data_IF_837297824049
#
_entry.id   IF_837297824049
#
_cell.length_a   1.000
_cell.length_b   1.000
_cell.length_c   1.000
_cell.angle_alpha   90.00
_cell.angle_beta   90.00
_cell.angle_gamma   90.00
#
_symmetry.space_group_name_H-M   'P 1'
#
loop_
_entity.id
_entity.type
_entity.pdbx_description
1 polymer ?
#
# COMPACT_ATOMS: atom_id res chain seq x y z
N UNK A 1 42.25 17.42 45.20
CA UNK A 1 41.26 16.37 44.07
C UNK A 1 40.38 15.53 44.05
N UNK A 2 39.34 15.92 44.16
CA UNK A 2 38.06 14.75 43.73
C UNK A 2 37.95 15.06 42.46
N UNK A 3 37.70 13.82 41.81
CA UNK A 3 36.87 13.40 40.76
C UNK A 3 35.68 13.15 40.36
N UNK A 4 34.65 14.07 39.78
CA UNK A 4 33.17 13.60 39.11
C UNK A 4 32.88 12.98 38.49
N UNK A 5 32.46 11.64 38.47
CA UNK A 5 31.95 10.67 38.31
C UNK A 5 30.16 11.27 37.76
N UNK A 6 29.93 11.23 36.79
CA UNK A 6 28.45 11.94 36.40
C UNK A 6 27.61 10.22 35.88
N UNK A 7 27.29 10.12 36.77
CA UNK A 7 25.92 8.68 36.70
C UNK A 7 25.27 9.48 35.79
N UNK A 8 24.71 9.13 34.86
CA UNK A 8 22.93 9.51 33.87
C UNK A 8 22.44 8.90 34.27
N UNK A 9 21.69 9.39 35.41
CA UNK A 9 20.28 8.31 36.14
C UNK A 9 19.03 8.92 35.08
N UNK A 10 18.55 7.85 33.97
CA UNK A 10 17.67 8.39 33.41
C UNK A 10 16.22 8.41 34.45
N UNK A 11 15.76 9.22 34.85
CA UNK A 11 14.30 9.42 35.29
C UNK A 11 13.63 9.49 34.55
N UNK A 12 12.51 8.46 34.46
CA UNK A 12 11.28 8.18 34.03
C UNK A 12 10.32 9.22 35.22
N UNK A 13 9.44 9.67 34.51
CA UNK A 13 8.83 10.92 35.46
C UNK A 13 9.37 12.25 35.70
N UNK A 14 8.80 13.23 34.88
CA UNK A 14 8.37 14.65 35.67
C UNK A 14 6.93 15.09 34.63
N UNK A 15 6.09 14.87 35.18
CA UNK A 15 4.58 15.78 34.23
C UNK A 15 5.05 17.42 35.27
N UNK A 16 5.14 18.54 34.78
CA UNK A 16 5.33 19.87 35.14
C UNK A 16 4.29 20.76 34.55
N UNK A 17 2.75 20.29 35.28
CA UNK A 17 1.79 21.58 34.81
C UNK A 17 2.16 22.55 35.59
N UNK A 18 2.38 23.43 34.93
CA UNK A 18 2.29 25.15 35.35
C UNK A 18 1.47 26.14 33.91
N UNK A 19 -0.34 26.08 34.77
CA UNK A 19 -0.49 27.27 33.52
C UNK A 19 -1.42 27.23 32.26
N UNK A 20 -2.37 26.60 32.37
CA UNK A 20 -3.31 27.64 31.20
C UNK A 20 -3.56 27.00 29.91
N UNK A 21 -4.30 26.28 29.57
CA UNK A 21 -4.49 25.67 28.03
C UNK A 21 -4.87 24.55 27.70
N UNK A 22 -5.80 24.02 27.69
CA UNK A 22 -5.93 22.79 27.06
C UNK A 22 -6.04 22.59 25.63
N UNK A 23 -4.77 21.90 24.64
CA UNK A 23 -4.94 21.73 23.61
C UNK A 23 -4.20 20.61 23.40
N UNK A 24 -5.00 19.38 23.29
CA UNK A 24 -4.61 18.15 22.74
C UNK A 24 -4.16 18.26 21.63
N UNK A 25 -2.50 18.07 21.94
CA UNK A 25 -1.51 17.92 20.87
C UNK A 25 -0.58 17.32 21.36
N UNK A 26 -0.81 16.03 21.78
CA UNK A 26 0.40 14.64 22.22
C UNK A 26 0.72 13.69 20.91
N UNK A 27 1.61 13.57 20.88
CA UNK A 27 2.02 11.84 20.15
C UNK A 27 3.03 12.44 18.66
N UNK A 28 2.24 13.55 17.72
CA UNK A 28 2.66 13.63 16.57
C UNK A 28 4.16 14.67 16.70
N UNK A 29 4.58 15.15 17.22
CA UNK A 29 5.97 15.87 16.87
C UNK A 29 7.06 15.06 17.34
N UNK A 30 6.95 14.21 18.46
CA UNK A 30 8.46 13.51 19.17
C UNK A 30 9.26 12.47 17.78
N UNK A 31 7.69 11.95 16.82
CA UNK A 31 9.02 11.24 15.46
C UNK A 31 9.75 12.03 14.74
N UNK A 32 9.17 13.12 14.34
CA UNK A 32 9.52 14.17 13.49
C UNK A 32 11.35 14.38 14.16
N UNK A 33 11.15 14.71 15.55
CA UNK A 33 12.59 15.64 16.22
C UNK A 33 13.67 14.16 15.67
N UNK A 34 12.95 12.82 15.79
CA UNK A 34 14.34 11.67 15.91
C UNK A 34 14.78 11.82 14.64
N UNK A 35 13.75 12.09 13.46
CA UNK A 35 13.89 12.45 11.96
C UNK A 35 14.54 13.20 11.31
N UNK A 36 14.99 14.41 12.51
CA UNK A 36 15.82 15.53 11.73
C UNK A 36 17.22 15.35 11.67
N UNK A 37 17.42 14.39 12.96
CA UNK A 37 18.48 13.85 13.04
C UNK A 37 19.26 13.44 11.81
N UNK A 38 18.48 12.02 11.36
CA UNK A 38 19.42 10.98 10.08
C UNK A 38 19.80 11.96 8.85
N UNK A 39 18.97 12.97 8.69
CA UNK A 39 19.49 13.66 7.25
C UNK A 39 20.76 14.13 7.38
N UNK A 40 20.96 14.56 8.75
CA UNK A 40 22.30 15.09 8.65
C UNK A 40 23.70 14.31 8.06
N UNK A 41 23.46 13.34 8.40
CA UNK A 41 24.38 11.62 8.16
C UNK A 41 24.43 10.97 7.18
N UNK A 42 23.12 11.25 6.47
CA UNK A 42 23.49 10.31 5.09
C UNK A 42 23.93 10.83 4.23
N UNK A 43 24.65 11.87 4.12
CA UNK A 43 25.25 12.68 2.94
C UNK A 43 26.92 12.35 2.95
N UNK A 44 27.07 11.18 2.71
CA UNK A 44 28.68 10.26 2.65
C UNK A 44 28.46 8.59 2.50
N UNK A 45 28.35 8.31 1.13
CA UNK A 45 28.35 7.13 0.36
C UNK A 45 28.13 7.22 -1.28
N UNK A 46 28.71 8.15 -1.92
CA UNK A 46 28.98 7.38 -3.45
C UNK A 46 29.53 6.21 -3.31
N UNK A 47 29.13 5.36 -4.12
CA UNK A 47 29.74 3.82 -4.56
C UNK A 47 28.76 3.50 -5.30
N UNK A 48 28.98 3.35 -6.71
CA UNK A 48 30.03 2.68 -7.37
C UNK A 48 29.28 2.33 -8.70
N UNK A 49 29.70 2.75 -10.06
CA UNK A 49 29.80 2.23 -11.46
C UNK A 49 29.51 0.69 -11.72
N UNK A 50 29.19 0.39 -12.31
CA UNK A 50 29.39 -1.23 -13.09
C UNK A 50 28.49 -1.60 -14.45
N UNK A 51 29.24 -1.27 -15.40
CA UNK A 51 29.02 -2.06 -16.62
C UNK A 51 28.72 -3.47 -16.89
N UNK A 52 27.92 -3.91 -17.82
CA UNK A 52 28.06 -5.64 -18.02
C UNK A 52 27.15 -5.77 -18.95
N UNK A 53 26.96 -6.19 -20.21
CA UNK A 53 26.24 -6.39 -21.60
C UNK A 53 26.00 -8.04 -22.05
N UNK A 54 24.86 -7.81 -22.80
CA UNK A 54 24.86 -9.38 -23.51
C UNK A 54 24.23 -11.09 -23.28
N UNK A 55 23.24 -11.28 -23.43
CA UNK A 55 22.83 -12.32 -23.93
C UNK A 55 21.85 -12.46 -24.39
N UNK A 56 21.61 -12.84 -25.94
CA UNK A 56 20.41 -12.78 -26.45
C UNK A 56 20.35 -14.41 -26.30
N UNK A 57 18.80 -15.00 -26.65
CA UNK A 57 18.95 -16.31 -27.78
C UNK A 57 17.17 -16.58 -27.74
N UNK A 58 16.91 -16.21 -28.83
CA UNK A 58 15.94 -16.51 -29.90
C UNK A 58 15.59 -18.27 -30.04
N UNK A 59 15.13 -18.39 -29.90
CA UNK A 59 14.04 -20.17 -30.34
C UNK A 59 12.81 -19.98 -29.84
N UNK A 60 11.62 -20.51 -30.37
CA UNK A 60 10.96 -20.80 -31.65
C UNK A 60 9.60 -21.46 -31.67
N UNK A 61 8.65 -21.06 -32.22
CA UNK A 61 7.28 -21.49 -32.20
C UNK A 61 7.56 -23.19 -33.06
N UNK A 62 6.71 -24.15 -33.48
CA UNK A 62 6.10 -24.82 -33.94
C UNK A 62 4.69 -24.65 -34.32
N UNK A 63 3.99 -24.05 -35.10
CA UNK A 63 2.83 -24.39 -35.41
C UNK A 63 3.05 -25.29 -36.57
N UNK A 64 1.87 -26.32 -36.81
CA UNK A 64 1.38 -27.32 -37.90
C UNK A 64 1.19 -28.91 -37.23
N UNK A 65 0.07 -29.19 -37.87
CA UNK A 65 -1.16 -29.31 -38.68
C UNK A 65 -2.18 -29.80 -38.90
N UNK A 66 -2.69 -30.03 -39.53
CA UNK A 66 -4.39 -30.18 -39.40
C UNK A 66 -4.72 -31.70 -39.93
N UNK A 67 -5.90 -32.76 -39.63
CA UNK A 67 -6.25 -33.65 -40.51
C UNK A 67 -7.47 -33.86 -40.15
N UNK A 68 -8.22 -33.96 -40.84
CA UNK A 68 -9.58 -34.50 -41.01
C UNK A 68 -10.10 -35.67 -40.50
N UNK A 69 -11.46 -36.10 -40.42
CA UNK A 69 -12.09 -37.08 -40.28
C UNK A 69 -13.65 -36.79 -39.56
N UNK A 70 -14.48 -36.91 -40.36
CA UNK A 70 -15.83 -36.98 -40.20
C UNK A 70 -16.56 -38.34 -39.97
N UNK A 71 -17.54 -38.80 -39.13
CA UNK A 71 -17.94 -39.84 -38.71
C UNK A 71 -19.57 -39.78 -38.31
N UNK A 72 -20.63 -40.04 -38.40
CA UNK A 72 -22.03 -39.84 -37.96
C UNK A 72 -22.81 -41.24 -37.56
N UNK A 73 -23.18 -40.26 -35.91
CA UNK A 73 -24.73 -41.35 -35.69
C UNK A 73 -25.07 -42.57 -35.18
N UNK A 74 -26.08 -43.11 -34.33
CA UNK A 74 -26.59 -42.66 -33.95
C UNK A 74 -26.74 -43.17 -32.21
N UNK A 75 -27.79 -42.26 -31.54
CA UNK A 75 -29.16 -42.83 -30.39
C UNK A 75 -28.42 -43.64 -29.77
N UNK A 76 -28.74 -43.92 -27.88
CA UNK A 76 -29.14 -44.29 -27.58
C UNK A 76 -29.54 -44.44 -25.33
N UNK A 77 -30.56 -44.43 -24.97
CA UNK A 77 -31.24 -43.30 -23.63
C UNK A 77 -30.67 -44.38 -22.87
N UNK A 78 -30.99 -43.73 -21.29
CA UNK A 78 -31.12 -44.63 -20.31
C UNK A 78 -30.10 -44.33 -18.67
N UNK A 79 -30.94 -43.72 -17.94
CA UNK A 79 -30.56 -43.94 -16.57
C UNK A 79 -30.02 -42.95 -15.94
N UNK A 80 -31.34 -41.82 -14.94
CA UNK A 80 -31.18 -41.32 -14.00
C UNK A 80 -30.91 -42.03 -12.31
N UNK A 81 -29.72 -40.89 -12.52
CA UNK A 81 -28.73 -41.46 -11.41
C UNK A 81 -28.49 -40.40 -10.71
N UNK A 82 -28.79 -40.74 -9.13
CA UNK A 82 -28.76 -39.40 -7.97
C UNK A 82 -27.54 -38.77 -8.22
N UNK A 83 -27.43 -37.07 -7.94
CA UNK A 83 -26.43 -36.82 -7.33
C UNK A 83 -25.73 -36.69 -5.98
N UNK A 84 -24.75 -37.39 -5.77
CA UNK A 84 -24.16 -38.10 -4.61
C UNK A 84 -23.86 -36.57 -3.65
N UNK A 85 -24.52 -37.38 -2.60
CA UNK A 85 -24.48 -36.11 -1.42
C UNK A 85 -23.29 -35.47 -1.03
N UNK A 86 -22.87 -34.42 -1.89
CA UNK A 86 -21.41 -33.48 -1.28
C UNK A 86 -21.29 -33.35 0.57
N UNK A 87 -19.82 -33.38 0.93
CA UNK A 87 -20.02 -33.24 1.96
C UNK A 87 -20.50 -32.28 2.60
N UNK A 88 -20.46 -32.35 4.35
CA UNK A 88 -21.15 -31.05 4.93
C UNK A 88 -20.12 -30.12 4.85
N UNK A 89 -20.64 -28.67 4.98
CA UNK A 89 -20.28 -27.38 4.91
C UNK A 89 -19.15 -27.44 5.87
N UNK A 90 -17.79 -26.92 5.48
CA UNK A 90 -16.76 -26.15 5.86
C UNK A 90 -17.63 -24.60 5.35
N UNK A 91 -17.64 -24.01 6.51
CA UNK A 91 -17.62 -22.48 6.17
C UNK A 91 -17.11 -21.93 5.81
N UNK A 92 -17.19 -20.86 5.07
CA UNK A 92 -16.51 -20.20 4.17
C UNK A 92 -15.84 -19.03 5.14
N UNK A 93 -14.46 -19.83 5.29
CA UNK A 93 -13.66 -18.33 5.93
C UNK A 93 -13.00 -17.82 5.04
N UNK A 94 -13.45 -16.87 4.51
CA UNK A 94 -12.40 -15.96 3.08
C UNK A 94 -11.42 -16.26 3.45
N UNK A 95 -10.98 -16.76 2.24
CA UNK A 95 -9.25 -16.82 1.90
C UNK A 95 -8.47 -15.55 1.93
N UNK A 96 -8.18 -15.54 2.86
CA UNK A 96 -7.56 -14.03 3.82
C UNK A 96 -6.10 -14.13 2.69
N UNK A 97 -5.88 -14.69 1.95
CA UNK A 97 -4.70 -14.25 1.21
C UNK A 97 -4.38 -12.88 0.50
N UNK A 98 -3.50 -12.23 1.58
CA UNK A 98 -3.28 -10.83 1.26
C UNK A 98 -2.22 -11.02 -0.27
N UNK A 99 -2.54 -9.80 -1.22
CA UNK A 99 -1.51 -9.68 -2.56
C UNK A 99 -1.30 -8.34 -2.47
N UNK A 100 -0.22 -7.93 -3.21
CA UNK A 100 0.16 -6.91 -4.10
C UNK A 100 -0.20 -6.63 -5.60
N UNK A 101 -1.21 -7.73 -5.62
CA UNK A 101 -2.32 -7.72 -7.38
C UNK A 101 -2.97 -6.78 -7.32
N UNK A 102 -3.25 -6.22 -9.07
CA UNK A 102 -4.04 -5.27 -8.98
C UNK A 102 -5.37 -5.95 -8.93
N UNK A 103 -6.40 -5.54 -8.16
CA UNK A 103 -7.63 -5.56 -7.54
C UNK A 103 -8.53 -4.78 -8.06
N UNK A 104 -9.62 -4.80 -7.83
CA UNK A 104 -11.03 -3.93 -7.92
C UNK A 104 -11.03 -3.00 -6.97
N UNK A 105 -10.68 -1.76 -6.73
CA UNK A 105 -10.88 -1.00 -5.29
C UNK A 105 -12.03 -0.60 -5.52
N UNK A 106 -12.52 -0.15 -6.47
CA UNK A 106 -13.85 0.04 -6.38
C UNK A 106 -14.77 -0.36 -5.60
N UNK A 107 -15.04 -2.14 -5.53
CA UNK A 107 -15.58 -2.69 -4.77
C UNK A 107 -15.50 -2.56 -3.61
N UNK A 108 -14.14 -2.53 -2.89
CA UNK A 108 -13.95 -2.89 -1.61
C UNK A 108 -13.79 -1.26 -0.91
N UNK A 109 -14.16 -0.26 -1.25
CA UNK A 109 -14.31 1.11 -0.94
C UNK A 109 -15.44 0.80 0.28
N UNK A 110 -15.62 1.31 1.25
CA UNK A 110 -16.58 1.47 2.05
C UNK A 110 -17.50 2.41 1.72
N UNK A 111 -18.60 2.17 1.66
CA UNK A 111 -20.51 3.02 0.82
C UNK A 111 -19.72 2.74 -0.71
N UNK A 112 -19.04 2.34 -1.27
CA UNK A 112 -18.79 2.08 -3.14
C UNK A 112 -18.37 3.05 -3.51
N UNK A 113 -18.26 3.38 -4.66
CA UNK A 113 -17.83 4.45 -5.65
C UNK A 113 -19.06 5.29 -6.17
N UNK A 114 -19.20 6.67 -5.98
CA UNK A 114 -20.62 6.99 -6.90
C UNK A 114 -20.60 7.17 -7.95
N UNK A 115 -21.34 8.09 -8.62
CA UNK A 115 -21.39 8.13 -9.90
C UNK A 115 -20.48 9.55 -10.37
N UNK A 116 -19.30 9.34 -11.40
CA UNK A 116 -18.68 10.52 -11.29
C UNK A 116 -17.55 10.40 -11.08
N UNK A 117 -17.05 9.39 -9.83
CA UNK A 117 -15.87 8.85 -9.14
C UNK A 117 -15.41 7.68 -9.60
N UNK A 118 -14.02 7.72 -9.10
CA UNK A 118 -13.26 6.54 -9.22
C UNK A 118 -12.31 5.95 -7.77
N UNK A 119 -12.54 5.19 -7.67
CA UNK A 119 -11.57 4.51 -6.42
C UNK A 119 -10.13 4.63 -6.97
N UNK A 120 -9.76 5.03 -5.81
CA UNK A 120 -8.10 5.86 -5.90
C UNK A 120 -7.30 4.76 -4.60
N UNK A 121 -6.10 4.09 -5.64
CA UNK A 121 -5.45 3.68 -4.40
C UNK A 121 -4.33 4.20 -3.44
N UNK A 122 -4.55 4.28 -2.33
CA UNK A 122 -3.77 5.26 -1.35
C UNK A 122 -2.34 4.88 -1.01
N UNK A 123 -1.95 3.68 -0.99
CA UNK A 123 -0.35 2.63 -1.35
C UNK A 123 -0.78 2.56 -2.72
N UNK A 124 -0.37 2.74 -3.51
CA UNK A 124 -0.36 2.13 -5.52
C UNK A 124 0.71 0.46 -5.53
N UNK A 125 0.02 0.03 -6.38
CA UNK A 125 0.37 -1.18 -6.69
C UNK A 125 1.91 -1.24 -7.11
N UNK A 126 2.34 -0.03 -8.10
CA UNK A 126 3.14 0.48 -8.53
C UNK A 126 5.07 0.20 -7.32
N UNK A 127 4.36 1.21 -6.80
CA UNK A 127 4.89 1.69 -5.08
C UNK A 127 4.88 0.17 -4.45
N UNK A 128 4.00 0.05 -3.72
CA UNK A 128 4.51 -1.35 -3.06
C UNK A 128 4.95 -2.22 -3.50
N UNK A 129 4.80 -2.61 -5.03
CA UNK A 129 6.02 -3.71 -5.27
C UNK A 129 7.21 -3.45 -4.82
N UNK A 130 8.05 -2.21 -4.64
CA UNK A 130 9.07 -2.16 -4.96
C UNK A 130 9.58 -2.21 -3.52
N UNK A 131 8.70 -2.62 -2.76
CA UNK A 131 9.23 -2.89 -1.28
C UNK A 131 9.04 -4.24 -0.65
N UNK A 132 10.64 -4.81 -0.15
CA UNK A 132 10.01 -6.16 0.51
C UNK A 132 9.09 -6.28 1.88
N UNK A 133 9.28 -5.33 2.61
CA UNK A 133 7.99 -5.07 3.89
C UNK A 133 6.95 -5.15 3.22
N UNK A 134 6.44 -4.85 2.12
CA UNK A 134 4.80 -4.28 1.59
C UNK A 134 4.93 -6.36 1.07
N UNK A 135 5.72 -7.24 0.21
CA UNK A 135 5.55 -8.26 0.36
C UNK A 135 5.27 -9.40 1.22
N UNK A 136 6.18 -8.80 2.64
CA UNK A 136 6.45 -9.89 3.85
C UNK A 136 4.57 -9.58 4.59
N UNK A 137 4.36 -7.87 4.22
CA UNK A 137 2.55 -7.81 4.66
C UNK A 137 1.65 -8.37 3.75
N UNK A 138 1.84 -8.44 2.63
CA UNK A 138 0.84 -9.46 2.01
C UNK A 138 1.19 -10.83 2.08
N UNK A 139 2.10 -11.51 2.62
CA UNK A 139 2.28 -13.32 2.99
C UNK A 139 1.77 -13.12 4.27
N UNK A 140 1.60 -11.98 5.19
CA UNK A 140 1.04 -11.91 6.44
C UNK A 140 -0.74 -11.46 6.62
N UNK A 141 -1.00 -11.43 5.09
CA UNK A 141 -2.60 -11.34 4.86
C UNK A 141 -3.04 -9.36 4.75
N UNK A 142 -2.12 -8.96 4.24
CA UNK A 142 -2.23 -7.21 3.63
C UNK A 142 -2.61 -7.52 2.15
N UNK A 143 -4.13 -6.94 2.18
CA UNK A 143 -4.74 -7.06 0.84
C UNK A 143 -4.64 -5.36 0.07
N UNK A 144 -3.44 -5.03 -0.71
CA UNK A 144 -3.03 -3.92 -1.49
C UNK A 144 -5.00 -3.65 -2.16
N UNK A 145 -5.87 -3.88 -2.10
CA UNK A 145 -7.14 -3.70 -2.51
C UNK A 145 -8.31 -3.79 -1.84
N UNK A 146 -8.09 -3.62 -0.27
CA UNK A 146 -8.81 -3.76 0.85
C UNK A 146 -8.71 -2.11 0.89
N UNK A 147 -10.48 -2.04 1.85
CA UNK A 147 -11.33 -0.89 1.12
C UNK A 147 -10.42 0.32 2.08
N UNK A 148 -9.78 0.67 2.97
CA UNK A 148 -9.26 1.71 3.76
C UNK A 148 -7.93 1.82 3.01
N UNK A 149 -7.47 1.23 2.24
CA UNK A 149 -6.37 1.48 0.70
C UNK A 149 -6.78 2.27 -0.34
N UNK A 150 -8.26 2.41 -0.33
CA UNK A 150 -9.16 3.10 -0.97
C UNK A 150 -9.61 3.93 -0.98
N UNK A 151 -9.79 5.42 -1.50
CA UNK A 151 -10.43 6.35 -1.79
C UNK A 151 -11.51 7.27 -2.65
N UNK A 152 -12.61 7.27 -3.00
CA UNK A 152 -13.13 7.42 -4.15
C UNK A 152 -13.27 9.12 -4.15
N UNK A 153 -12.78 9.08 -5.81
CA UNK A 153 -12.19 10.54 -5.87
C UNK A 153 -12.90 10.89 -7.27
N UNK A 154 -13.10 12.41 -7.37
CA UNK A 154 -13.79 12.90 -8.79
C UNK A 154 -13.29 12.65 -10.05
N UNK A 155 -13.95 12.35 -10.93
CA UNK A 155 -13.05 11.74 -12.40
C UNK A 155 -13.53 12.81 -13.36
N UNK A 156 -14.03 14.01 -12.81
CA UNK A 156 -14.55 15.63 -13.71
C UNK A 156 -13.93 16.68 -13.19
N UNK A 157 -13.65 17.82 -13.89
CA UNK A 157 -12.76 18.78 -12.88
C UNK A 157 -13.80 19.91 -11.98
N UNK A 158 -15.23 19.42 -12.95
CA UNK A 158 -16.14 20.36 -12.09
C UNK A 158 -16.56 19.45 -10.66
N UNK A 159 -16.59 18.32 -10.80
CA UNK A 159 -16.79 17.83 -9.62
C UNK A 159 -15.68 18.25 -8.57
N UNK A 160 -14.68 18.02 -9.15
CA UNK A 160 -13.04 17.91 -8.43
C UNK A 160 -13.28 19.45 -7.23
N UNK A 161 -13.83 20.79 -8.44
CA UNK A 161 -13.58 21.80 -8.07
C UNK A 161 -14.85 21.98 -6.84
N UNK A 162 -16.04 21.16 -7.15
CA UNK A 162 -17.16 21.54 -6.63
C UNK A 162 -16.91 20.83 -5.12
N UNK A 163 -16.47 19.96 -4.81
CA UNK A 163 -15.97 19.04 -3.87
C UNK A 163 -15.00 19.43 -3.09
N UNK A 164 -13.79 19.81 -3.78
CA UNK A 164 -12.35 20.59 -3.27
C UNK A 164 -11.91 19.25 -3.05
N UNK A 165 -11.96 17.80 -3.62
CA UNK A 165 -11.07 16.57 -3.62
C UNK A 165 -10.20 16.45 -4.75
N UNK A 166 -8.96 15.76 -5.05
CA UNK A 166 -7.83 15.66 -5.59
C UNK A 166 -9.20 14.85 -6.80
N UNK A 167 -8.22 15.27 -8.16
CA UNK A 167 -9.06 14.37 -9.62
C UNK A 167 -8.68 13.57 -10.08
N UNK A 168 -9.22 12.11 -10.06
CA UNK A 168 -8.69 11.21 -10.94
C UNK A 168 -8.94 10.67 -12.04
N UNK A 169 -8.29 11.48 -12.90
CA UNK A 169 -8.52 11.36 -14.53
C UNK A 169 -7.25 11.12 -15.21
N UNK A 170 -5.95 11.28 -14.59
CA UNK A 170 -4.78 10.99 -15.63
C UNK A 170 -3.49 10.81 -14.79
N UNK A 171 -2.29 11.22 -14.91
CA UNK A 171 -0.88 10.70 -14.69
C UNK A 171 -0.58 11.24 -13.17
N UNK A 172 -0.11 11.20 -12.53
CA UNK A 172 0.09 11.15 -10.90
C UNK A 172 1.05 12.77 -11.09
N UNK A 173 1.27 13.52 -10.38
CA UNK A 173 2.38 14.22 -10.08
C UNK A 173 3.46 13.46 -9.37
N UNK A 174 4.77 13.76 -9.48
CA UNK A 174 5.75 13.16 -8.66
C UNK A 174 5.91 13.40 -7.48
N UNK A 175 4.94 14.28 -7.09
CA UNK A 175 5.03 14.91 -5.49
C UNK A 175 4.30 13.47 -4.53
N UNK A 176 3.15 13.32 -5.23
CA UNK A 176 2.54 12.15 -4.36
C UNK A 176 3.27 10.88 -4.52
N UNK A 177 3.81 10.56 -5.82
CA UNK A 177 4.82 9.16 -5.50
C UNK A 177 5.61 9.51 -4.68
N UNK A 178 6.57 10.57 -4.69
CA UNK A 178 7.57 10.56 -3.76
C UNK A 178 6.96 10.45 -1.74
N UNK A 179 5.82 11.86 -1.92
CA UNK A 179 5.01 11.21 -0.45
C UNK A 179 4.94 9.85 -0.12
N UNK A 180 4.21 8.62 -1.01
CA UNK A 180 3.96 7.36 -0.91
C UNK A 180 5.84 6.90 -0.51
N UNK A 181 6.15 6.84 -1.58
CA UNK A 181 7.54 6.50 -1.66
C UNK A 181 8.55 6.57 -0.21
N UNK A 182 7.89 7.62 0.03
CA UNK A 182 9.24 7.71 1.43
C UNK A 182 8.22 7.44 2.75
N UNK A 183 6.97 7.51 2.39
CA UNK A 183 6.38 6.72 3.41
C UNK A 183 6.58 5.30 3.69
N UNK A 184 6.80 4.34 2.82
CA UNK A 184 7.24 2.71 2.39
C UNK A 184 8.33 3.05 2.75
N UNK A 185 9.15 3.90 2.38
CA UNK A 185 10.69 3.77 2.90
C UNK A 185 11.18 3.79 4.42
N UNK A 186 10.64 4.58 5.17
CA UNK A 186 9.95 4.77 6.32
C UNK A 186 10.02 3.73 7.54
N UNK A 187 8.67 2.74 6.63
CA UNK A 187 8.38 1.86 7.42
C UNK A 187 9.78 0.53 6.92
N UNK A 188 9.64 0.49 5.65
CA UNK A 188 11.09 -0.71 5.08
C UNK A 188 11.85 -0.22 6.59
N UNK A 189 12.60 0.64 6.77
CA UNK A 189 13.92 0.90 7.72
C UNK A 189 13.49 0.44 8.73
N UNK A 190 12.31 0.90 9.55
CA UNK A 190 12.21 0.60 10.88
C UNK A 190 12.06 -1.27 11.01
N UNK A 191 11.75 -1.77 10.09
CA UNK A 191 11.39 -3.18 9.81
C UNK A 191 12.66 -3.54 9.46
N UNK A 192 13.66 -3.49 8.76
CA UNK A 192 15.06 -3.71 8.72
C UNK A 192 15.71 -3.79 10.10
N UNK A 193 15.74 -2.78 11.06
CA UNK A 193 15.58 -2.17 12.12
C UNK A 193 15.53 -3.14 13.30
N UNK A 194 14.21 -3.53 13.01
CA UNK A 194 13.66 -4.47 14.31
C UNK A 194 12.60 -3.87 14.86
N UNK A 195 12.74 -2.41 14.75
CA UNK A 195 11.56 -1.63 15.31
C UNK A 195 10.30 -1.78 14.90
N UNK A 196 9.54 -2.33 14.37
CA UNK A 196 8.88 -2.93 13.58
C UNK A 196 8.56 -4.38 13.21
N UNK A 197 7.71 -5.05 13.98
CA UNK A 197 8.07 -6.18 13.94
C UNK A 197 6.94 -6.86 12.95
N UNK A 198 6.41 -8.08 12.36
CA UNK A 198 5.34 -9.06 11.83
C UNK A 198 4.09 -8.28 11.76
N UNK A 199 4.06 -8.92 13.30
CA UNK A 199 2.44 -8.32 14.48
C UNK A 199 2.54 -6.78 14.40
N UNK A 200 3.15 -6.34 13.90
CA UNK A 200 3.04 -4.62 13.86
C UNK A 200 2.49 -4.21 12.02
N UNK A 201 3.06 -5.14 11.42
CA UNK A 201 2.64 -4.30 10.11
C UNK A 201 1.61 -4.14 9.76
N UNK A 202 0.57 -4.79 9.67
CA UNK A 202 -0.66 -4.34 9.78
C UNK A 202 -1.17 -3.20 10.01
N UNK A 203 -0.61 -2.52 11.27
CA UNK A 203 -1.13 -1.58 12.56
C UNK A 203 -0.19 -0.23 11.61
N UNK A 204 0.77 -0.42 11.03
CA UNK A 204 1.88 0.25 10.93
C UNK A 204 1.18 0.75 8.93
N UNK A 205 0.62 -0.17 8.33
CA UNK A 205 0.28 -0.09 7.12
C UNK A 205 -0.63 1.20 7.16
N UNK A 206 -2.15 0.37 8.15
CA UNK A 206 -2.78 1.20 8.32
C UNK A 206 -2.90 2.40 9.00
N UNK A 207 -1.78 3.03 9.52
CA UNK A 207 -1.29 4.63 9.95
C UNK A 207 -0.69 5.22 8.82
N UNK A 208 0.00 4.20 7.68
CA UNK A 208 0.19 5.40 6.19
C UNK A 208 -0.50 5.37 5.20
N UNK A 209 -1.86 4.15 5.36
CA UNK A 209 -2.76 4.94 4.26
C UNK A 209 -3.55 6.34 5.02
N UNK A 210 -3.75 6.49 6.50
CA UNK A 210 -4.06 7.29 6.81
C UNK A 210 -3.30 8.59 6.56
N UNK A 211 -1.89 8.70 6.79
CA UNK A 211 -1.46 9.84 6.54
C UNK A 211 -1.08 10.61 5.12
N UNK A 212 -1.14 9.33 3.67
CA UNK A 212 -1.49 9.44 2.73
C UNK A 212 -2.60 9.93 2.37
N UNK A 213 -3.64 9.63 3.08
CA UNK A 213 -4.73 9.89 2.65
C UNK A 213 -4.95 11.30 3.33
N UNK A 214 -4.84 11.35 4.77
CA UNK A 214 -4.83 13.08 5.10
C UNK A 214 -3.96 14.08 4.38
N UNK A 215 -2.97 13.84 3.81
CA UNK A 215 -2.02 14.65 3.03
C UNK A 215 -2.58 15.23 1.62
N UNK A 216 -3.50 14.28 1.04
CA UNK A 216 -3.88 14.12 -0.16
C UNK A 216 -5.55 15.31 0.14
N UNK A 217 -6.51 14.85 0.90
CA UNK A 217 -7.42 15.72 1.66
C UNK A 217 -6.96 17.26 2.07
N UNK A 218 -5.87 17.03 2.76
CA UNK A 218 -5.20 18.54 3.07
C UNK A 218 -4.59 19.11 2.00
N UNK A 219 -4.51 18.36 1.03
CA UNK A 219 -3.80 19.66 0.16
C UNK A 219 -2.50 19.28 0.17
N UNK A 220 -1.69 18.64 1.14
CA UNK A 220 -0.08 18.49 1.42
C UNK A 220 0.59 18.59 0.34
N UNK A 221 0.16 17.19 -0.52
CA UNK A 221 0.64 16.62 -2.08
C UNK A 221 -0.64 16.88 -2.50
N UNK A 222 -0.05 16.96 -4.13
CA UNK A 222 -0.73 16.86 -4.88
C UNK A 222 -0.95 15.56 -5.75
N UNK A 223 -2.37 14.61 -6.01
CA UNK A 223 -2.50 14.13 -7.00
C UNK A 223 -2.38 14.27 -8.78
N UNK A 224 -2.43 15.28 -8.78
CA UNK A 224 -2.33 15.69 -10.16
C UNK A 224 -2.74 17.32 -10.26
N UNK A 225 -1.84 17.76 -11.56
CA UNK A 225 -1.61 19.08 -12.05
C UNK A 225 -3.24 19.69 -12.03
N UNK A 226 -4.44 19.01 -12.20
CA UNK A 226 -5.67 20.00 -12.42
C UNK A 226 -6.26 19.57 -10.53
N UNK A 227 -5.49 18.86 -10.09
CA UNK A 227 -6.24 19.11 -8.79
C UNK A 227 -6.83 20.70 -8.49
N UNK A 228 -7.76 20.85 -7.77
CA UNK A 228 -7.94 22.22 -7.09
C UNK A 228 -7.09 22.67 -6.30
N UNK A 229 -6.78 24.33 -6.47
CA UNK A 229 -5.94 24.82 -5.69
C UNK A 229 -5.99 25.19 -4.09
#
# INVERSE_FOLDING_TARGET
>A
TPTWDAVVSVSTDAALVVGGGLLASSMRQVDDLVDAGLQRLGQLGQWGRGKGGNGRTDQGNPSQGELSGSGSGPQGQGAEAAPPLAGGGAGDVPNNIGTLQRGNINANIVGGVPQGYAGHHLVGVAEANRFPVMHRAAELGYDINRGSNGIALPTTVAESAATGLPLHTGRHVADYERYVNSQLNRLQRRYDAGRVSDSQLPSELGRIEDNIRNALLARQVRLQHADPN
#
